data_IF_387576223639
#
_entry.id   IF_387576223639
#
_cell.length_a   1.000
_cell.length_b   1.000
_cell.length_c   1.000
_cell.angle_alpha   90.00
_cell.angle_beta   90.00
_cell.angle_gamma   90.00
#
_symmetry.space_group_name_H-M   'P 1'
#
loop_
_entity.id
_entity.type
_entity.pdbx_description
1 polymer ?
#
# COMPACT_ATOMS: atom_id res chain seq x y z
N UNK A 1 -8.44 43.15 2.18
CA UNK A 1 -7.80 42.48 1.18
C UNK A 1 -8.24 40.95 0.86
N UNK A 2 -8.63 40.61 -0.12
CA UNK A 2 -8.74 39.04 -0.14
C UNK A 2 -7.70 38.02 -1.29
N UNK A 3 -7.69 37.61 0.16
CA UNK A 3 -5.87 36.87 -0.50
C UNK A 3 -6.36 35.67 -1.51
N UNK A 4 -5.62 35.60 -2.16
CA UNK A 4 -6.11 34.30 -2.75
C UNK A 4 -5.25 33.54 -2.23
N UNK A 5 -5.37 32.06 -2.90
CA UNK A 5 -4.97 30.72 -2.40
C UNK A 5 -3.30 30.53 -3.58
N UNK A 6 -2.16 30.46 -2.99
CA UNK A 6 -1.33 30.27 -3.95
C UNK A 6 -1.38 28.94 -4.53
N UNK A 7 -0.24 28.50 -5.39
CA UNK A 7 -0.82 27.08 -6.50
C UNK A 7 -0.58 25.87 -5.27
N UNK A 8 0.43 26.44 -4.65
CA UNK A 8 0.92 25.15 -3.37
C UNK A 8 -0.27 24.96 -2.12
N UNK A 9 -1.31 25.91 -1.76
CA UNK A 9 -2.42 25.83 -0.75
C UNK A 9 -3.45 25.20 -1.98
N UNK A 10 -3.54 24.87 -3.34
CA UNK A 10 -4.61 24.68 -4.04
C UNK A 10 -3.85 22.66 -4.18
N UNK A 11 -2.50 22.49 -4.58
CA UNK A 11 -2.31 21.38 -4.36
C UNK A 11 -2.18 20.40 -3.18
N UNK A 12 -1.87 21.40 -2.26
CA UNK A 12 -2.22 20.45 -0.59
C UNK A 12 -3.69 20.42 -0.66
N UNK A 13 -4.65 20.91 -1.15
CA UNK A 13 -6.25 20.74 -0.67
C UNK A 13 -6.34 19.34 -1.62
N UNK A 14 -6.03 19.68 -3.04
CA UNK A 14 -6.24 18.17 -3.83
C UNK A 14 -5.67 17.09 -3.41
N UNK A 15 -4.33 17.31 -2.53
CA UNK A 15 -3.85 15.92 -2.23
C UNK A 15 -4.62 15.57 -1.14
N UNK A 16 -4.94 16.29 0.11
CA UNK A 16 -5.89 15.69 0.82
C UNK A 16 -7.15 15.06 0.43
N UNK A 17 -7.72 16.08 -0.54
CA UNK A 17 -9.43 15.70 -1.19
C UNK A 17 -8.78 14.06 -2.09
N UNK A 18 -7.89 13.93 -2.63
CA UNK A 18 -7.50 12.79 -3.83
C UNK A 18 -7.19 11.67 -3.51
N UNK A 19 -6.35 11.95 -2.26
CA UNK A 19 -5.46 11.00 -2.28
C UNK A 19 -5.90 10.60 -0.27
N UNK A 20 -5.41 11.50 0.16
CA UNK A 20 -5.20 10.93 1.88
C UNK A 20 -6.87 11.05 2.97
N UNK A 21 -7.82 11.51 2.44
CA UNK A 21 -9.16 11.11 2.73
C UNK A 21 -9.76 10.19 1.97
N UNK A 22 -9.67 9.74 0.80
CA UNK A 22 -9.93 8.31 0.44
C UNK A 22 -9.16 7.50 0.93
N UNK A 23 -7.68 7.21 1.32
CA UNK A 23 -7.57 6.11 2.03
C UNK A 23 -7.88 6.49 3.37
N UNK A 24 -7.69 7.15 4.46
CA UNK A 24 -7.48 7.35 5.49
C UNK A 24 -9.59 6.53 5.74
N UNK A 25 -10.31 7.01 4.74
CA UNK A 25 -11.78 6.41 5.08
C UNK A 25 -11.80 5.01 4.66
N UNK A 26 -11.24 4.42 3.36
CA UNK A 26 -11.27 3.23 3.35
C UNK A 26 -10.22 2.13 4.56
N UNK A 27 -9.20 2.48 5.15
CA UNK A 27 -8.79 2.11 5.96
C UNK A 27 -9.46 2.19 7.55
N UNK A 28 -10.42 3.04 7.65
CA UNK A 28 -11.66 3.15 8.73
C UNK A 28 -12.43 2.38 8.48
N UNK A 29 -13.60 2.07 7.13
CA UNK A 29 -14.07 1.24 6.71
C UNK A 29 -13.89 -0.35 6.90
N UNK A 30 -12.49 -0.30 6.53
CA UNK A 30 -11.90 -1.80 5.56
C UNK A 30 -10.78 -2.02 6.78
N UNK A 31 -10.83 -2.68 8.10
CA UNK A 31 -9.94 -2.57 9.27
C UNK A 31 -9.17 -3.79 9.20
N UNK A 32 -9.30 -4.82 8.16
CA UNK A 32 -8.83 -5.94 8.16
C UNK A 32 -7.62 -6.19 7.78
N UNK A 33 -6.33 -6.74 8.10
CA UNK A 33 -5.11 -7.16 7.80
C UNK A 33 -4.79 -7.63 6.48
N UNK A 34 -6.03 -8.34 5.74
CA UNK A 34 -6.13 -8.69 4.13
C UNK A 34 -6.83 -7.49 3.25
N UNK A 35 -6.86 -6.51 3.97
CA UNK A 35 -6.64 -5.34 3.01
C UNK A 35 -5.82 -4.27 3.22
N UNK A 36 -5.01 -4.45 3.74
CA UNK A 36 -4.17 -3.64 4.30
C UNK A 36 -3.31 -3.67 2.89
N UNK A 37 -2.74 -4.32 2.46
CA UNK A 37 -1.86 -4.02 0.56
C UNK A 37 -2.79 -3.29 0.10
N UNK A 38 -4.36 -3.62 0.03
CA UNK A 38 -4.76 -2.93 -0.86
C UNK A 38 -5.03 -1.14 -0.08
N UNK A 39 -4.67 -0.62 0.74
CA UNK A 39 -4.81 0.39 1.13
C UNK A 39 -3.59 0.83 0.78
N UNK A 40 -2.43 0.31 0.69
CA UNK A 40 -0.98 0.83 0.23
C UNK A 40 -0.92 1.00 -1.39
N UNK A 41 -1.77 0.05 -2.02
CA UNK A 41 -2.04 0.07 -3.45
C UNK A 41 -2.29 1.10 -3.73
N UNK A 42 -4.05 1.59 -3.38
CA UNK A 42 -4.48 2.81 -3.16
C UNK A 42 -3.90 3.86 -2.95
N UNK A 43 -3.23 4.39 -1.87
CA UNK A 43 -2.29 4.95 -1.12
C UNK A 43 -1.26 5.77 -2.69
N UNK A 44 -0.24 4.63 -3.46
CA UNK A 44 0.14 4.93 -4.30
C UNK A 44 -0.40 5.41 -5.23
N UNK A 45 -1.52 4.62 -6.26
CA UNK A 45 -2.14 4.85 -6.97
C UNK A 45 -2.84 6.78 -6.99
N UNK A 46 -3.22 7.14 -5.93
CA UNK A 46 -3.75 8.24 -5.41
C UNK A 46 -2.83 9.28 -5.37
N UNK A 47 -1.61 9.10 -4.92
CA UNK A 47 -1.00 9.94 -5.04
C UNK A 47 -0.09 10.52 -6.26
N UNK A 48 -0.15 9.42 -7.67
CA UNK A 48 0.64 9.70 -8.88
C UNK A 48 0.37 11.09 -9.38
N UNK A 49 -0.59 11.45 -9.32
CA UNK A 49 -1.04 12.70 -9.77
C UNK A 49 -0.17 14.03 -9.29
N UNK A 50 0.38 14.06 -8.33
CA UNK A 50 1.32 15.17 -7.65
C UNK A 50 2.56 15.41 -8.62
N UNK A 51 3.16 16.08 -9.19
CA UNK A 51 4.49 16.41 -9.56
C UNK A 51 5.50 15.90 -9.17
N UNK A 52 6.49 15.36 -9.97
CA UNK A 52 7.65 14.76 -9.22
C UNK A 52 8.53 15.36 -8.48
N UNK A 53 8.65 16.53 -8.38
CA UNK A 53 9.61 16.92 -6.83
C UNK A 53 8.69 16.61 -5.29
N UNK A 54 7.38 16.68 -5.84
CA UNK A 54 6.30 16.00 -4.20
C UNK A 54 5.99 14.71 -4.32
N UNK A 55 6.52 14.22 -5.61
CA UNK A 55 6.50 12.27 -5.20
C UNK A 55 8.26 12.01 -4.51
N UNK A 56 8.81 12.48 -4.78
CA UNK A 56 10.44 12.39 -4.13
C UNK A 56 10.43 12.67 -2.89
N UNK A 57 9.22 13.23 -2.55
CA UNK A 57 8.90 13.68 -0.87
C UNK A 57 7.67 12.66 0.19
N UNK A 58 6.91 12.15 -0.88
CA UNK A 58 5.61 11.57 -0.43
C UNK A 58 6.09 9.61 -0.69
N UNK A 59 6.91 9.65 -1.85
CA UNK A 59 6.77 8.08 -1.78
C UNK A 59 8.26 7.19 -0.70
N UNK A 60 9.01 7.95 -0.67
CA UNK A 60 9.84 7.46 1.02
C UNK A 60 8.94 7.76 2.06
N UNK A 61 7.89 8.17 2.42
CA UNK A 61 6.66 8.25 3.81
C UNK A 61 6.21 7.58 3.85
N UNK A 62 5.15 7.33 2.53
CA UNK A 62 4.26 5.87 2.06
C UNK A 62 5.80 4.44 2.24
N UNK A 63 6.72 4.27 1.60
CA UNK A 63 7.86 3.39 2.04
C UNK A 63 7.79 3.17 3.07
N UNK A 64 8.11 3.83 4.08
CA UNK A 64 8.43 3.99 5.00
C UNK A 64 7.64 3.45 6.31
N UNK A 65 6.39 3.46 6.02
CA UNK A 65 5.09 3.08 6.58
C UNK A 65 3.92 1.76 6.11
N UNK A 66 4.84 0.93 4.73
CA UNK A 66 4.30 0.40 3.95
C UNK A 66 4.28 -1.36 4.61
N UNK A 67 4.33 -1.60 5.86
CA UNK A 67 4.50 -2.85 6.46
C UNK A 67 3.26 -4.11 6.08
N UNK A 68 2.38 -3.67 5.44
CA UNK A 68 1.14 -4.28 5.41
C UNK A 68 1.69 -4.76 3.45
N UNK A 69 2.93 -4.03 3.13
CA UNK A 69 3.53 -4.54 1.80
C UNK A 69 3.80 -5.80 1.49
N UNK A 70 4.00 -6.81 2.94
CA UNK A 70 4.76 -8.00 2.81
C UNK A 70 3.95 -8.59 2.20
N UNK A 71 5.18 -9.65 1.84
CA UNK A 71 4.40 -11.18 0.92
C UNK A 71 4.13 -11.63 1.36
N UNK A 72 3.72 -12.20 2.92
CA UNK A 72 2.89 -12.75 3.52
C UNK A 72 1.29 -11.93 3.84
N UNK A 73 1.22 -10.52 3.86
CA UNK A 73 0.03 -9.53 3.86
C UNK A 73 -0.38 -9.54 2.65
N UNK A 74 0.38 -9.86 1.24
CA UNK A 74 -0.36 -10.33 -0.03
C UNK A 74 -0.67 -11.26 -0.54
N UNK A 75 -0.30 -12.44 0.10
CA UNK A 75 -0.67 -13.61 0.39
C UNK A 75 -1.99 -13.98 1.07
N UNK A 76 -1.96 -13.00 2.20
CA UNK A 76 -3.35 -13.22 2.83
C UNK A 76 -4.34 -12.68 2.11
N UNK A 77 -4.16 -11.43 1.69
CA UNK A 77 -5.25 -10.80 0.61
C UNK A 77 -5.62 -11.29 -0.48
N UNK A 78 -4.90 -12.12 -1.01
CA UNK A 78 -4.88 -13.19 -1.97
C UNK A 78 -6.09 -14.13 -1.57
N UNK A 79 -5.83 -14.98 -0.53
CA UNK A 79 -6.40 -16.45 -0.05
C UNK A 79 -7.98 -15.57 0.02
N UNK A 80 -8.56 -14.11 -0.07
CA UNK A 80 -9.77 -13.69 0.53
C UNK A 80 -10.09 -12.95 -0.44
N UNK A 81 -9.85 -12.77 -0.98
CA UNK A 81 -10.10 -12.13 -2.98
C UNK A 81 -11.14 -12.80 -3.54
N UNK A 82 -12.20 -11.66 -4.22
CA UNK A 82 -13.73 -12.15 -4.62
C UNK A 82 -13.28 -13.09 -5.65
N UNK A 83 -12.29 -13.18 -6.46
CA UNK A 83 -11.77 -14.16 -7.85
C UNK A 83 -11.14 -15.03 -7.32
N UNK A 84 -12.26 -16.32 -7.49
CA UNK A 84 -11.48 -17.59 -7.32
C UNK A 84 -9.88 -18.15 -7.40
N UNK A 85 -9.82 -17.62 -8.88
CA UNK A 85 -8.52 -17.76 -9.37
C UNK A 85 -7.29 -17.46 -8.69
N UNK A 86 -7.55 -16.10 -8.13
CA UNK A 86 -6.46 -15.50 -7.23
C UNK A 86 -6.27 -16.23 -5.84
N UNK A 87 -7.61 -16.98 -5.37
CA UNK A 87 -7.69 -17.41 -3.70
C UNK A 87 -6.80 -18.43 -4.20
N UNK A 88 -7.24 -19.07 -5.32
CA UNK A 88 -6.00 -20.37 -5.41
C UNK A 88 -5.01 -20.45 -5.70
N UNK A 89 -4.39 -19.28 -6.64
CA UNK A 89 -2.72 -18.79 -6.44
C UNK A 89 -2.37 -18.48 -5.20
N UNK A 90 -2.64 -18.00 -4.11
CA UNK A 90 -2.68 -17.39 -2.82
C UNK A 90 -2.51 -18.76 -2.69
N UNK A 91 -3.15 -19.67 -2.41
CA UNK A 91 -2.88 -20.87 -1.48
C UNK A 91 -1.72 -21.70 -1.91
N UNK A 92 -1.61 -21.66 -3.69
CA UNK A 92 -0.44 -22.34 -4.00
C UNK A 92 0.60 -21.48 -3.30
N UNK A 93 0.58 -20.82 -3.60
CA UNK A 93 2.02 -19.53 -3.05
C UNK A 93 2.06 -20.19 -1.78
N UNK A 94 1.42 -19.97 -0.92
CA UNK A 94 1.39 -19.96 1.04
C UNK A 94 2.38 -22.02 0.52
N UNK A 95 1.38 -22.41 0.16
CA UNK A 95 1.87 -23.59 0.20
C UNK A 95 3.18 -24.42 -0.14
N UNK A 96 3.33 -23.17 -1.18
CA UNK A 96 4.92 -24.08 -1.94
C UNK A 96 6.04 -23.18 -1.27
N UNK A 97 6.00 -21.92 -0.45
CA UNK A 97 6.56 -21.15 0.47
C UNK A 97 6.82 -21.88 1.92
N UNK A 98 5.57 -22.42 2.52
CA UNK A 98 5.62 -23.78 3.33
C UNK A 98 6.65 -24.82 3.32
N UNK A 99 6.83 -25.30 1.93
CA UNK A 99 7.50 -26.92 1.41
C UNK A 99 8.97 -26.45 1.41
N UNK A 100 9.10 -25.20 0.83
CA UNK A 100 10.30 -24.76 0.15
C UNK A 100 11.35 -23.95 1.09
N UNK A 101 10.66 -23.49 2.46
CA UNK A 101 11.32 -23.05 3.70
C UNK A 101 12.55 -23.63 4.49
N UNK A 102 12.70 -23.04 4.43
CA UNK A 102 13.95 -24.31 5.35
C UNK A 102 13.86 -23.90 7.07
N UNK A 103 14.15 -24.67 8.09
CA UNK A 103 13.93 -24.39 9.31
C UNK A 103 14.54 -23.09 9.67
N UNK A 104 13.95 -21.58 10.14
CA UNK A 104 14.82 -20.69 10.16
C UNK A 104 15.06 -20.90 11.59
N UNK A 105 16.85 -20.55 11.76
CA UNK A 105 17.52 -20.51 13.08
C UNK A 105 17.45 -19.21 13.92
N UNK A 106 16.69 -18.14 12.86
CA UNK A 106 16.69 -17.09 13.91
C UNK A 106 15.32 -16.31 13.61
N UNK A 107 14.94 -15.17 14.20
CA UNK A 107 13.65 -14.61 14.08
C UNK A 107 14.02 -13.41 12.69
N UNK A 108 12.74 -13.17 12.47
CA UNK A 108 12.84 -12.30 11.13
C UNK A 108 12.79 -11.01 11.75
N UNK A 109 13.42 -10.51 10.87
CA UNK A 109 13.57 -8.61 11.43
C UNK A 109 12.31 -8.35 10.60
N UNK A 110 11.39 -7.22 10.65
CA UNK A 110 10.19 -6.82 10.55
C UNK A 110 10.44 -5.39 9.97
N UNK A 111 11.33 -5.34 8.69
CA UNK A 111 11.57 -3.77 8.28
C UNK A 111 10.16 -3.76 7.33
N UNK A 112 9.86 -2.63 6.90
CA UNK A 112 9.32 -1.82 5.78
C UNK A 112 9.51 -2.65 4.03
N UNK A 113 8.68 -3.33 3.37
CA UNK A 113 9.58 -3.66 2.16
C UNK A 113 9.26 -2.69 1.08
N UNK A 114 10.40 -3.08 0.42
CA UNK A 114 10.70 -1.58 -1.04
C UNK A 114 9.39 -1.51 -2.07
N UNK A 115 9.13 -1.02 -2.34
CA UNK A 115 7.60 -0.94 -2.76
C UNK A 115 8.01 -0.40 -4.64
N UNK A 116 7.15 -0.86 -5.49
CA UNK A 116 7.16 -0.59 -6.64
C UNK A 116 5.77 0.36 -6.97
N UNK A 117 6.52 1.20 -7.23
CA UNK A 117 5.37 3.05 -7.14
C UNK A 117 4.97 2.58 -8.40
N UNK A 118 5.29 1.76 -9.41
CA UNK A 118 4.93 1.56 -10.94
C UNK A 118 3.66 0.59 -11.29
N UNK A 119 3.65 0.21 -10.33
CA UNK A 119 2.58 -1.28 -10.07
C UNK A 119 1.22 -0.73 -10.74
N UNK A 120 0.60 -1.31 -11.32
CA UNK A 120 -0.80 -1.19 -11.86
C UNK A 120 -1.84 -2.06 -11.57
#
# INVERSE_FOLDING_TARGET
SVEYPSDEHKILVHFILKSYMPVWFNIKKSKYLTDGPEHIFQTVKSSRFLPENLLQVIDPVIERNAYFAHPENLMLSMIVDKRTHIRELGLRRIIKARTSAPKRKSIRAFHPPKLNFQAT
#
